data_IF_879364949739
#
_entry.id   IF_879364949739
#
_cell.length_a   1.000
_cell.length_b   1.000
_cell.length_c   1.000
_cell.angle_alpha   90.00
_cell.angle_beta   90.00
_cell.angle_gamma   90.00
#
_symmetry.space_group_name_H-M   'P 1'
#
loop_
_entity.id
_entity.type
_entity.pdbx_description
1 polymer ?
#
# COMPACT_ATOMS: atom_id res chain seq x y z
N UNK A 1 -24.90 -20.14 93.89
CA UNK A 1 -25.81 -20.64 92.59
C UNK A 1 -26.03 -20.02 91.24
N UNK A 2 -24.97 -19.97 90.16
CA UNK A 2 -25.61 -19.31 89.35
C UNK A 2 -25.73 -19.93 88.11
N UNK A 3 -27.22 -19.52 87.68
CA UNK A 3 -27.86 -20.06 86.24
C UNK A 3 -27.56 -19.77 85.39
N UNK A 4 -26.66 -19.99 84.16
CA UNK A 4 -26.20 -19.82 83.23
C UNK A 4 -27.09 -19.96 81.81
N UNK A 5 -27.78 -19.12 81.10
CA UNK A 5 -29.08 -19.45 80.30
C UNK A 5 -28.18 -18.86 78.93
N UNK A 6 -28.31 -20.18 77.61
CA UNK A 6 -28.14 -20.24 76.91
C UNK A 6 -28.68 -19.76 75.62
N UNK A 7 -28.43 -18.60 75.50
CA UNK A 7 -29.43 -17.97 74.43
C UNK A 7 -28.85 -18.43 72.91
N UNK A 8 -29.51 -19.20 72.30
CA UNK A 8 -29.56 -19.76 70.95
C UNK A 8 -29.79 -18.18 69.92
N UNK A 9 -28.69 -18.03 68.69
CA UNK A 9 -29.20 -17.25 68.11
C UNK A 9 -29.31 -18.01 66.70
N UNK A 10 -30.31 -17.94 65.88
CA UNK A 10 -30.23 -18.64 64.87
C UNK A 10 -29.90 -17.67 63.65
N UNK A 11 -28.82 -18.42 62.85
CA UNK A 11 -27.95 -17.36 62.16
C UNK A 11 -28.32 -17.88 60.50
N UNK A 12 -29.72 -17.14 60.17
CA UNK A 12 -30.39 -17.37 58.84
C UNK A 12 -29.42 -16.91 58.00
N UNK A 13 -28.68 -17.53 57.27
CA UNK A 13 -27.57 -17.68 56.03
C UNK A 13 -28.47 -17.41 54.51
N UNK A 14 -28.27 -15.91 54.23
CA UNK A 14 -29.02 -15.85 52.72
C UNK A 14 -28.27 -16.24 51.69
N UNK A 15 -28.10 -17.38 50.83
CA UNK A 15 -27.70 -17.49 50.02
C UNK A 15 -28.29 -16.87 48.38
N UNK A 16 -27.31 -15.90 48.07
CA UNK A 16 -27.65 -14.86 47.19
C UNK A 16 -27.15 -16.05 46.19
N UNK A 17 -27.61 -16.26 45.55
CA UNK A 17 -27.79 -16.95 44.02
C UNK A 17 -26.84 -16.04 43.16
N UNK A 18 -26.00 -15.53 42.32
CA UNK A 18 -25.44 -14.87 41.32
C UNK A 18 -25.50 -15.66 40.51
N UNK A 19 -26.90 -15.31 39.16
CA UNK A 19 -27.19 -15.80 38.23
C UNK A 19 -26.14 -15.05 37.03
N UNK A 20 -24.64 -15.20 37.02
CA UNK A 20 -23.69 -14.79 36.17
C UNK A 20 -24.19 -15.60 35.11
N UNK A 21 -24.85 -14.79 34.01
CA UNK A 21 -25.18 -15.35 32.67
C UNK A 21 -23.53 -14.94 32.28
N UNK A 22 -22.73 -16.29 31.56
CA UNK A 22 -21.22 -15.58 30.93
C UNK A 22 -21.94 -15.56 29.46
N UNK A 23 -21.73 -14.62 29.64
CA UNK A 23 -22.01 -14.13 27.86
C UNK A 23 -20.65 -14.50 27.73
N UNK A 24 -20.71 -15.40 26.34
CA UNK A 24 -19.66 -16.01 25.87
C UNK A 24 -19.12 -14.95 24.88
N UNK A 25 -18.09 -14.28 25.01
CA UNK A 25 -17.89 -13.36 24.06
C UNK A 25 -17.84 -13.23 22.38
N UNK A 26 -18.48 -12.71 21.79
CA UNK A 26 -18.21 -13.18 20.32
C UNK A 26 -16.76 -13.27 19.72
N UNK A 27 -16.85 -14.26 18.99
CA UNK A 27 -15.54 -14.47 17.76
C UNK A 27 -15.18 -13.09 17.41
N UNK A 28 -13.75 -13.00 18.07
CA UNK A 28 -13.37 -11.80 17.31
C UNK A 28 -12.65 -11.92 16.33
N UNK A 29 -12.63 -11.16 15.08
CA UNK A 29 -11.70 -11.75 14.35
C UNK A 29 -10.49 -11.71 14.35
N UNK A 30 -9.73 -12.47 13.38
CA UNK A 30 -8.28 -12.90 14.09
C UNK A 30 -7.52 -11.60 13.91
N UNK A 31 -7.04 -11.40 15.36
CA UNK A 31 -6.07 -10.38 14.96
C UNK A 31 -4.88 -10.71 14.22
N UNK A 32 -4.61 -9.75 13.14
CA UNK A 32 -3.30 -10.20 12.69
C UNK A 32 -1.79 -9.81 13.32
N UNK A 33 -1.10 -10.90 13.43
CA UNK A 33 0.30 -10.35 14.02
C UNK A 33 1.07 -9.09 13.39
N UNK A 34 1.84 -8.45 13.74
CA UNK A 34 2.66 -7.57 13.03
C UNK A 34 3.35 -8.25 12.20
N UNK A 35 3.67 -9.48 12.36
CA UNK A 35 4.40 -10.15 11.24
C UNK A 35 3.42 -10.96 9.96
N UNK A 36 2.08 -10.79 10.25
CA UNK A 36 1.33 -10.53 9.09
C UNK A 36 0.39 -10.09 8.41
N UNK A 37 0.96 -8.38 9.22
CA UNK A 37 0.75 -7.30 8.23
C UNK A 37 1.96 -7.13 7.72
N UNK A 38 3.03 -7.47 7.65
CA UNK A 38 4.22 -7.29 6.92
C UNK A 38 4.07 -8.01 5.93
N UNK A 39 3.76 -9.47 6.01
CA UNK A 39 3.73 -10.79 4.94
C UNK A 39 2.80 -10.42 3.94
N UNK A 40 1.39 -9.32 4.18
CA UNK A 40 0.42 -9.64 3.69
C UNK A 40 0.85 -8.77 1.92
N UNK A 41 2.11 -7.35 2.00
CA UNK A 41 2.60 -6.48 1.39
C UNK A 41 3.84 -6.79 0.49
N UNK A 42 4.44 -8.14 1.02
CA UNK A 42 5.65 -9.20 0.12
C UNK A 42 5.12 -9.33 -0.88
N UNK A 43 3.97 -9.79 -1.51
CA UNK A 43 3.12 -10.05 -2.72
C UNK A 43 2.82 -9.25 -3.28
N UNK A 44 2.45 -7.90 -3.22
CA UNK A 44 1.73 -6.64 -3.77
C UNK A 44 2.65 -5.58 -4.22
N UNK A 45 4.19 -6.07 -3.74
CA UNK A 45 5.39 -5.04 -4.36
C UNK A 45 6.43 -5.56 -4.76
N UNK A 46 6.69 -5.27 -6.05
CA UNK A 46 7.76 -5.73 -6.96
C UNK A 46 8.52 -5.00 -7.29
N UNK A 47 10.02 -5.70 -7.69
CA UNK A 47 10.61 -4.41 -8.25
C UNK A 47 10.85 -4.21 -9.70
N UNK A 48 11.08 -3.14 -10.29
CA UNK A 48 10.92 -3.24 -11.59
C UNK A 48 12.29 -2.47 -12.07
N UNK A 49 12.61 -3.35 -12.96
CA UNK A 49 14.27 -3.08 -13.79
C UNK A 49 13.52 -2.68 -15.14
N UNK A 50 13.62 -1.75 -16.14
CA UNK A 50 13.33 -0.93 -16.35
C UNK A 50 14.75 -0.87 -18.00
N UNK A 51 14.14 -1.64 -18.90
CA UNK A 51 15.17 -2.21 -20.33
C UNK A 51 15.02 -1.64 -21.53
N UNK A 52 16.22 -1.08 -21.86
CA UNK A 52 15.68 -1.21 -23.56
C UNK A 52 16.50 -2.05 -24.50
N UNK A 53 16.20 -3.16 -25.62
CA UNK A 53 16.90 -4.17 -25.85
C UNK A 53 17.79 -4.94 -24.28
N UNK A 54 18.98 -5.18 -25.04
CA UNK A 54 20.12 -5.82 -23.51
C UNK A 54 20.42 -4.95 -22.89
N UNK A 55 19.69 -3.74 -22.80
CA UNK A 55 20.41 -2.97 -21.84
C UNK A 55 19.54 -2.69 -20.62
N UNK A 56 20.02 -2.86 -19.25
CA UNK A 56 19.33 -2.27 -18.48
C UNK A 56 19.49 -0.53 -18.25
N UNK A 57 18.42 0.12 -18.13
CA UNK A 57 18.49 1.70 -18.03
C UNK A 57 18.18 2.42 -16.48
N UNK A 58 17.16 1.58 -15.44
CA UNK A 58 17.34 2.11 -14.43
C UNK A 58 16.10 0.92 -13.43
N UNK A 59 16.10 1.11 -12.09
CA UNK A 59 15.37 0.46 -11.18
C UNK A 59 13.82 1.07 -10.64
N UNK A 60 12.84 0.68 -10.64
CA UNK A 60 12.12 1.56 -9.78
C UNK A 60 11.06 0.55 -8.53
N UNK A 61 10.20 0.67 -8.25
CA UNK A 61 9.07 0.04 -7.73
C UNK A 61 7.43 -0.12 -8.82
N UNK A 62 7.16 -1.14 -8.28
CA UNK A 62 5.69 -1.82 -8.56
C UNK A 62 4.91 -2.12 -7.50
N UNK A 63 3.29 -1.89 -7.93
CA UNK A 63 2.47 -3.02 -6.75
C UNK A 63 1.39 -3.42 -7.71
N UNK A 64 0.98 -4.29 -7.44
CA UNK A 64 -0.44 -4.85 -8.17
C UNK A 64 -2.01 -4.06 -7.63
N UNK A 65 -2.41 -3.92 -8.38
CA UNK A 65 -3.99 -3.46 -7.95
C UNK A 65 -5.18 -4.10 -8.65
N UNK A 66 -5.88 -4.24 -8.15
CA UNK A 66 -7.12 -5.10 -8.67
C UNK A 66 -8.01 -3.74 -8.94
N UNK A 67 -9.21 -4.08 -9.53
CA UNK A 67 -9.91 -3.08 -10.23
C UNK A 67 -11.11 -3.66 -11.20
N UNK A 68 -12.31 -3.69 -10.92
CA UNK A 68 -13.42 -4.17 -11.95
C UNK A 68 -12.72 -4.97 -12.77
N UNK A 69 -12.51 -6.03 -12.10
CA UNK A 69 -12.35 -7.86 -12.53
C UNK A 69 -10.84 -8.04 -13.27
N UNK A 70 -10.58 -6.62 -13.15
CA UNK A 70 -8.98 -6.32 -13.63
C UNK A 70 -7.78 -6.44 -13.01
N UNK A 71 -6.68 -6.88 -12.94
CA UNK A 71 -5.61 -6.42 -12.20
C UNK A 71 -4.19 -5.94 -13.46
N UNK A 72 -3.63 -5.04 -12.63
CA UNK A 72 -2.95 -4.11 -13.21
C UNK A 72 -1.63 -4.52 -12.22
N UNK A 73 -0.38 -3.70 -12.92
CA UNK A 73 0.61 -3.30 -12.47
C UNK A 73 0.44 -1.74 -12.80
N UNK A 74 0.62 -1.44 -11.29
CA UNK A 74 1.38 0.20 -11.18
C UNK A 74 2.24 1.07 -10.99
N UNK A 75 2.66 1.81 -11.69
CA UNK A 75 4.11 2.84 -11.10
C UNK A 75 3.53 3.89 -11.52
N UNK A 76 4.93 4.82 -11.81
CA UNK A 76 4.83 6.27 -12.20
C UNK A 76 5.16 6.19 -13.78
N UNK A 77 4.36 7.24 -14.32
CA UNK A 77 4.60 7.23 -15.62
C UNK A 77 5.86 7.57 -16.10
N UNK A 78 6.88 8.17 -15.70
CA UNK A 78 8.42 7.99 -15.74
C UNK A 78 8.78 6.75 -15.58
N UNK A 79 8.77 5.73 -15.16
CA UNK A 79 8.90 4.36 -15.59
C UNK A 79 9.45 3.84 -16.76
N UNK A 80 7.91 4.34 -17.18
CA UNK A 80 7.49 3.79 -18.42
C UNK A 80 7.95 4.81 -20.01
N UNK A 81 8.13 6.22 -19.49
CA UNK A 81 7.96 6.91 -20.48
C UNK A 81 8.58 8.17 -20.00
N UNK A 82 9.48 8.87 -20.46
CA UNK A 82 10.22 10.14 -19.71
C UNK A 82 10.59 11.13 -20.92
N UNK A 83 9.43 12.18 -21.75
CA UNK A 83 9.73 12.44 -22.65
C UNK A 83 10.71 13.67 -22.75
N UNK A 84 10.73 14.43 -21.41
CA UNK A 84 11.93 15.44 -20.73
C UNK A 84 13.12 14.78 -21.16
N UNK A 85 13.44 13.33 -20.72
CA UNK A 85 15.13 12.92 -20.75
C UNK A 85 15.43 11.89 -22.16
N UNK A 86 14.19 11.89 -22.47
CA UNK A 86 14.61 10.19 -23.81
C UNK A 86 14.27 9.76 -23.28
N UNK A 87 13.35 9.26 -22.24
CA UNK A 87 14.01 7.88 -21.90
C UNK A 87 12.50 7.15 -21.98
N UNK A 88 13.12 6.04 -23.10
CA UNK A 88 11.77 4.90 -23.35
C UNK A 88 12.20 3.64 -23.37
N UNK A 89 11.73 3.04 -22.31
CA UNK A 89 12.71 1.65 -22.06
C UNK A 89 11.36 0.54 -23.08
N UNK A 90 11.45 -0.19 -23.67
CA UNK A 90 11.06 -1.26 -24.28
C UNK A 90 10.40 -2.81 -23.60
N UNK A 91 10.74 -2.66 -22.39
CA UNK A 91 9.91 -3.88 -21.28
C UNK A 91 10.43 -3.26 -20.05
N UNK A 92 9.13 -3.92 -18.90
CA UNK A 92 9.68 -3.46 -17.66
C UNK A 92 9.71 -5.34 -17.23
N UNK A 93 10.98 -5.56 -16.32
CA UNK A 93 11.29 -6.94 -15.71
C UNK A 93 10.89 -6.82 -14.42
N UNK A 94 10.15 -7.75 -13.29
CA UNK A 94 10.01 -7.50 -12.41
C UNK A 94 10.09 -9.02 -11.84
N UNK A 95 9.84 -8.99 -10.80
CA UNK A 95 10.52 -10.66 -10.23
C UNK A 95 8.72 -10.84 -8.95
N UNK A 96 8.56 -12.47 -9.39
CA UNK A 96 7.24 -12.42 -8.72
C UNK A 96 7.44 -14.19 -8.27
N UNK A 97 6.93 -14.77 -7.17
CA UNK A 97 7.45 -15.54 -6.22
C UNK A 97 6.52 -16.77 -7.11
N UNK A 98 6.91 -17.55 -6.71
CA UNK A 98 6.14 -19.09 -7.27
C UNK A 98 5.49 -20.30 -6.34
N UNK A 99 6.10 -19.50 -5.09
CA UNK A 99 5.14 -20.14 -3.61
C UNK A 99 5.02 -19.73 -2.69
N UNK A 100 4.43 -19.63 -1.89
CA UNK A 100 4.07 -18.91 -1.06
C UNK A 100 4.41 -20.05 0.88
N UNK A 101 5.29 -20.58 0.63
CA UNK A 101 5.79 -21.55 1.56
C UNK A 101 7.31 -21.78 1.65
N UNK A 102 7.50 -20.76 0.27
CA UNK A 102 9.17 -21.06 0.04
C UNK A 102 9.11 -19.77 -0.93
N UNK A 103 9.60 -18.68 -0.15
CA UNK A 103 9.83 -17.56 -0.86
C UNK A 103 11.20 -17.25 -1.48
N UNK A 104 12.18 -17.93 -1.12
CA UNK A 104 13.50 -18.46 -2.51
C UNK A 104 12.61 -18.50 -3.45
N UNK A 105 11.84 -19.14 -3.91
CA UNK A 105 11.23 -19.50 -5.33
C UNK A 105 10.86 -18.63 -5.78
N UNK A 106 11.62 -17.23 -6.62
CA UNK A 106 10.99 -16.48 -6.79
C UNK A 106 11.81 -16.09 -8.47
N UNK A 107 11.66 -15.17 -9.35
CA UNK A 107 11.75 -15.48 -10.65
C UNK A 107 11.12 -14.25 -11.46
N UNK A 108 12.25 -14.19 -12.46
CA UNK A 108 11.47 -12.60 -13.10
C UNK A 108 10.36 -12.76 -14.51
N UNK A 109 9.91 -11.87 -14.73
CA UNK A 109 8.59 -11.74 -15.56
C UNK A 109 9.33 -10.61 -16.65
N UNK A 110 9.16 -10.75 -17.56
CA UNK A 110 8.95 -9.48 -18.59
C UNK A 110 8.03 -9.19 -19.34
N UNK A 111 7.15 -7.61 -18.64
CA UNK A 111 6.45 -7.14 -19.80
C UNK A 111 6.63 -5.78 -20.63
N UNK A 112 6.06 -6.65 -21.68
CA UNK A 112 6.56 -5.74 -22.61
C UNK A 112 5.93 -4.43 -22.92
N UNK A 113 6.70 -3.29 -23.16
CA UNK A 113 5.58 -1.79 -22.91
C UNK A 113 5.36 -1.42 -24.36
N UNK A 114 5.47 -2.01 -25.69
CA UNK A 114 5.02 -2.12 -26.44
C UNK A 114 4.15 -3.28 -27.69
N UNK A 115 3.19 -3.15 -28.26
CA UNK A 115 2.23 -4.12 -28.54
C UNK A 115 1.89 -3.72 -29.69
N UNK A 116 2.34 -4.29 -31.35
CA UNK A 116 2.66 -3.63 -32.92
C UNK A 116 2.15 -2.06 -32.44
N UNK A 117 3.48 -1.72 -31.58
CA UNK A 117 4.33 -0.48 -31.66
C UNK A 117 3.72 0.52 -31.07
N UNK A 118 2.28 -0.25 -30.49
CA UNK A 118 1.58 0.86 -29.77
C UNK A 118 2.03 0.65 -27.96
N UNK A 119 1.76 1.73 -27.50
CA UNK A 119 1.65 1.36 -25.84
C UNK A 119 0.72 0.44 -25.10
N UNK A 120 1.67 -0.47 -24.35
CA UNK A 120 0.39 -1.09 -23.72
C UNK A 120 0.09 -0.65 -22.25
N UNK A 121 0.68 0.37 -21.55
CA UNK A 121 -0.02 1.21 -20.05
C UNK A 121 -0.91 2.56 -20.89
N UNK A 122 -1.92 2.10 -19.56
CA UNK A 122 -2.88 3.47 -19.27
C UNK A 122 -1.75 4.92 -18.23
N UNK A 123 -2.50 5.77 -18.89
CA UNK A 123 -1.65 6.95 -18.06
C UNK A 123 -2.88 8.17 -18.36
N UNK A 124 -3.04 9.45 -17.24
CA UNK A 124 -3.73 10.74 -17.35
C UNK A 124 -2.81 11.61 -17.37
N UNK A 125 -3.01 12.70 -18.33
CA UNK A 125 -2.80 13.68 -18.26
C UNK A 125 -2.34 14.57 -17.10
N UNK A 126 -0.77 14.98 -16.80
CA UNK A 126 -1.02 16.13 -15.58
C UNK A 126 -0.65 14.64 -14.86
N UNK A 127 -0.85 13.55 -14.48
CA UNK A 127 -0.31 12.48 -13.23
C UNK A 127 0.63 12.09 -13.86
N UNK A 128 1.73 11.60 -12.80
CA UNK A 128 2.69 10.65 -12.95
C UNK A 128 2.04 9.29 -12.21
N UNK A 129 1.51 8.75 -12.57
CA UNK A 129 1.04 7.33 -12.95
C UNK A 129 0.83 6.46 -14.33
N UNK A 130 1.35 5.52 -14.21
CA UNK A 130 0.78 4.61 -15.19
C UNK A 130 0.81 2.88 -14.38
N UNK A 131 -0.67 2.67 -15.28
CA UNK A 131 -1.19 1.28 -15.22
C UNK A 131 -0.89 0.01 -16.24
N UNK A 132 -0.44 -0.61 -16.17
CA UNK A 132 -0.54 -1.77 -17.12
C UNK A 132 -1.24 -3.50 -17.06
N UNK A 133 -2.22 -3.73 -17.68
CA UNK A 133 -3.22 -4.54 -17.58
C UNK A 133 -2.68 -5.87 -17.62
N UNK A 134 -2.65 -7.21 -16.86
CA UNK A 134 -1.73 -8.02 -16.91
C UNK A 134 -2.67 -9.34 -16.96
N UNK A 135 -2.26 -10.08 -17.69
CA UNK A 135 -3.13 -11.48 -17.90
C UNK A 135 -3.78 -12.55 -16.72
N UNK A 136 -4.54 -12.43 -15.89
CA UNK A 136 -4.85 -13.16 -14.91
C UNK A 136 -4.21 -14.65 -15.25
N UNK A 137 -4.52 -14.88 -16.28
CA UNK A 137 -4.56 -16.41 -16.76
C UNK A 137 -2.99 -16.58 -16.27
N UNK A 138 -1.82 -15.99 -17.35
CA UNK A 138 -0.26 -15.56 -17.13
C UNK A 138 -0.21 -15.99 -15.67
N UNK A 139 -0.80 -14.52 -15.13
CA UNK A 139 -0.23 -14.48 -13.15
C UNK A 139 -0.94 -15.52 -11.73
N UNK A 140 -1.77 -16.64 -12.59
CA UNK A 140 -2.33 -17.05 -11.79
C UNK A 140 -1.20 -18.74 -11.62
N UNK A 141 -0.04 -18.28 -12.36
CA UNK A 141 1.09 -19.43 -11.85
C UNK A 141 1.65 -18.92 -10.95
N UNK A 142 1.35 -17.26 -10.39
CA UNK A 142 2.73 -16.68 -9.27
C UNK A 142 1.49 -16.36 -8.15
N UNK A 143 2.46 -16.61 -6.93
CA UNK A 143 1.58 -15.62 -6.05
C UNK A 143 1.87 -14.76 -5.65
N UNK A 144 0.50 -13.68 -5.84
CA UNK A 144 0.65 -12.17 -6.07
C UNK A 144 -0.62 -12.54 -5.09
N UNK A 145 -0.69 -10.98 -4.65
CA UNK A 145 -1.49 -10.20 -3.87
C UNK A 145 -1.84 -8.84 -4.43
N UNK A 146 -2.87 -8.17 -4.83
CA UNK A 146 -3.13 -6.66 -5.38
C UNK A 146 -4.15 -5.78 -4.14
N UNK A 147 -3.85 -5.01 -4.26
CA UNK A 147 -4.72 -3.72 -3.69
C UNK A 147 -5.64 -3.82 -4.32
N UNK A 148 -6.74 -3.18 -3.58
CA UNK A 148 -7.99 -2.95 -4.14
C UNK A 148 -8.43 -1.73 -3.63
N UNK A 149 -9.53 -1.08 -4.38
CA UNK A 149 -10.22 0.18 -3.39
C UNK A 149 -11.16 0.04 -2.53
N UNK A 150 -10.71 -1.14 -1.59
CA UNK A 150 -11.39 -1.18 -0.12
C UNK A 150 -10.07 -1.11 0.73
N UNK A 151 -8.96 -1.09 0.23
CA UNK A 151 -7.45 -0.22 1.24
C UNK A 151 -7.66 0.95 0.84
N UNK A 152 -8.58 1.75 0.49
CA UNK A 152 -8.74 3.50 0.45
C UNK A 152 -9.12 3.89 1.62
N UNK A 153 -9.33 5.24 2.20
CA UNK A 153 -9.33 5.60 3.59
C UNK A 153 -10.89 5.86 3.47
N UNK A 154 -11.91 5.29 4.49
CA UNK A 154 -12.97 5.35 4.25
C UNK A 154 -13.48 6.70 4.47
N UNK A 155 -14.70 7.56 4.41
CA UNK A 155 -15.06 8.55 4.66
C UNK A 155 -15.43 8.84 6.30
N UNK A 156 -15.03 8.07 7.10
CA UNK A 156 -15.26 8.09 8.65
C UNK A 156 -13.96 8.14 9.39
N UNK A 157 -12.99 8.04 8.67
CA UNK A 157 -11.40 8.21 9.04
C UNK A 157 -10.95 9.41 8.69
N UNK A 158 -9.75 10.32 9.58
CA UNK A 158 -9.48 11.55 9.09
C UNK A 158 -8.17 11.27 9.14
N UNK A 159 -7.20 11.37 8.07
CA UNK A 159 -5.77 11.45 7.97
C UNK A 159 -5.89 13.11 8.32
N UNK A 160 -4.19 13.13 8.69
CA UNK A 160 -4.02 14.73 8.71
C UNK A 160 -2.18 15.07 8.40
N UNK A 161 -1.94 16.13 8.41
CA UNK A 161 -0.43 16.03 8.47
C UNK A 161 0.00 15.83 9.85
N UNK A 162 1.08 15.11 9.66
CA UNK A 162 2.01 14.61 11.12
C UNK A 162 1.42 13.17 10.99
N UNK A 163 0.57 12.94 10.52
CA UNK A 163 0.36 11.13 10.49
C UNK A 163 1.26 10.30 9.95
N UNK A 164 1.64 9.34 10.19
CA UNK A 164 3.13 8.50 10.40
C UNK A 164 2.54 7.48 8.92
N UNK A 165 3.16 7.42 7.88
CA UNK A 165 2.73 6.87 6.97
C UNK A 165 4.34 5.42 6.50
N UNK A 166 3.95 4.69 5.74
CA UNK A 166 4.93 3.77 5.61
C UNK A 166 5.09 3.48 4.00
N UNK A 167 6.20 3.48 3.52
CA UNK A 167 6.38 3.44 2.17
C UNK A 167 7.27 2.28 1.58
N UNK A 168 6.48 1.46 1.31
CA UNK A 168 7.23 0.00 0.52
C UNK A 168 7.46 -0.29 -0.94
N UNK A 169 9.15 -0.57 -1.07
CA UNK A 169 9.47 -0.54 -2.28
C UNK A 169 10.74 -1.16 -2.59
N UNK A 170 11.80 -0.47 -3.95
CA UNK A 170 13.16 -1.21 -3.99
C UNK A 170 13.75 -0.36 -4.04
N UNK A 171 14.09 0.80 -2.98
CA UNK A 171 15.10 2.02 -3.25
C UNK A 171 16.66 1.18 -3.88
N UNK A 172 16.97 2.04 -4.84
CA UNK A 172 18.05 1.51 -5.70
C UNK A 172 17.96 0.30 -6.44
N UNK A 173 16.53 -0.43 -6.30
CA UNK A 173 16.91 -2.25 -6.49
C UNK A 173 17.00 -2.53 -5.73
N UNK A 174 17.63 -2.10 -4.44
CA UNK A 174 18.24 -2.75 -2.81
C UNK A 174 16.46 -3.93 -2.73
N UNK A 175 17.25 -5.05 -2.28
CA UNK A 175 15.68 -5.98 -1.76
C UNK A 175 16.61 -7.10 -0.51
N UNK A 176 16.14 -7.85 -0.26
CA UNK A 176 16.49 -9.29 0.18
C UNK A 176 16.81 -9.71 -0.89
N UNK A 177 17.77 -9.81 -1.67
CA UNK A 177 18.15 -10.95 -2.73
C UNK A 177 17.73 -12.68 -3.06
N UNK A 178 17.76 -12.96 -1.63
CA UNK A 178 17.13 -14.37 -1.52
C UNK A 178 15.71 -14.54 -1.79
N UNK A 179 15.29 -13.51 -0.73
CA UNK A 179 13.58 -13.68 -1.20
C UNK A 179 12.98 -12.70 -1.36
N UNK A 180 13.32 -11.69 -2.57
CA UNK A 180 12.95 -10.65 -3.03
C UNK A 180 11.87 -9.66 -2.12
N UNK A 181 12.65 -9.52 -1.38
CA UNK A 181 11.64 -8.59 -0.03
C UNK A 181 11.88 -7.28 -0.08
N UNK A 182 10.91 -6.40 -0.34
CA UNK A 182 10.92 -5.09 -0.52
C UNK A 182 11.63 -4.16 1.12
N UNK A 183 12.15 -3.38 0.66
CA UNK A 183 12.51 -2.29 1.89
C UNK A 183 11.19 -0.97 2.43
N UNK A 184 11.26 -1.48 4.10
CA UNK A 184 10.02 -0.45 4.38
C UNK A 184 10.61 0.60 4.87
N UNK A 185 10.30 1.79 4.41
CA UNK A 185 10.66 2.78 4.85
C UNK A 185 9.28 3.73 5.73
N UNK A 186 9.52 4.68 6.75
CA UNK A 186 8.66 5.44 7.56
C UNK A 186 8.95 6.52 7.21
N UNK A 187 8.29 7.92 7.13
CA UNK A 187 7.90 8.86 6.97
C UNK A 187 6.51 9.11 7.94
N UNK A 188 6.40 10.85 7.68
CA UNK A 188 5.07 11.82 8.15
C UNK A 188 4.17 12.23 6.41
N UNK A 189 3.37 12.42 7.05
CA UNK A 189 2.36 13.63 5.68
C UNK A 189 2.73 14.97 6.58
N UNK A 190 2.85 15.47 4.75
CA UNK A 190 3.65 17.05 5.47
C UNK A 190 3.01 17.98 4.80
N UNK A 191 1.50 17.69 3.97
CA UNK A 191 0.43 18.31 3.23
C UNK A 191 -0.55 18.16 3.82
N UNK A 192 -1.57 19.63 3.79
CA UNK A 192 -2.93 19.14 4.51
C UNK A 192 -3.72 18.05 3.32
N UNK A 193 -3.75 16.89 4.40
CA UNK A 193 -4.78 15.90 3.25
C UNK A 193 -6.39 15.79 3.82
N UNK A 194 -7.03 15.41 2.86
CA UNK A 194 -7.17 15.10 1.73
C UNK A 194 -7.05 16.54 0.52
N UNK A 195 -6.67 17.63 0.87
CA UNK A 195 -6.27 18.83 0.02
C UNK A 195 -5.23 18.64 -1.29
N UNK A 196 -5.46 18.91 -2.60
CA UNK A 196 -4.42 18.93 -3.11
C UNK A 196 -3.36 19.75 -3.14
N UNK A 197 -2.41 19.65 -3.62
CA UNK A 197 -0.94 20.75 -3.28
C UNK A 197 -0.62 21.13 -4.62
N UNK A 198 -0.90 22.55 -4.23
CA UNK A 198 -0.60 23.06 -5.28
C UNK A 198 -1.71 22.42 -6.64
N UNK A 199 -3.10 22.23 -6.69
CA UNK A 199 -4.12 22.20 -7.06
C UNK A 199 -3.63 20.59 -8.56
N UNK A 200 -2.46 20.64 -8.02
CA UNK A 200 -2.11 18.88 -8.35
C UNK A 200 -2.75 17.92 -7.50
N UNK A 201 -3.22 16.72 -7.77
CA UNK A 201 -3.98 15.60 -7.03
C UNK A 201 -2.90 14.55 -6.25
N UNK A 202 -2.02 15.21 -5.57
CA UNK A 202 -1.26 14.67 -4.86
C UNK A 202 -0.86 15.68 -3.05
N UNK A 203 -0.25 15.07 -2.38
CA UNK A 203 0.20 15.02 -1.46
C UNK A 203 1.46 14.74 -0.85
N UNK A 204 1.95 15.80 0.38
CA UNK A 204 3.62 15.96 0.41
C UNK A 204 3.68 15.00 1.50
N UNK A 205 4.51 13.96 1.54
CA UNK A 205 5.49 12.75 2.63
C UNK A 205 6.92 13.31 2.81
N UNK A 206 6.79 13.81 4.16
CA UNK A 206 8.16 13.83 4.68
C UNK A 206 8.85 12.55 5.16
N UNK A 207 9.98 12.12 4.49
CA UNK A 207 10.44 10.82 4.26
C UNK A 207 11.80 10.78 3.71
N UNK A 208 12.81 9.74 4.20
CA UNK A 208 14.13 9.81 3.46
C UNK A 208 13.89 8.79 2.53
N UNK A 209 13.47 8.99 1.09
CA UNK A 209 13.13 8.19 -0.01
C UNK A 209 14.55 8.23 -0.91
N UNK A 210 14.64 7.01 -1.79
CA UNK A 210 15.93 7.34 -2.27
C UNK A 210 15.63 6.56 -4.46
N UNK A 211 16.14 7.19 -4.96
CA UNK A 211 16.05 6.85 -6.22
C UNK A 211 15.33 5.08 -6.50
N UNK A 212 14.42 4.56 -7.00
CA UNK A 212 14.00 2.95 -7.27
C UNK A 212 13.37 3.53 -6.34
N UNK A 213 12.50 4.55 -5.68
CA UNK A 213 11.43 3.88 -4.54
C UNK A 213 10.26 4.68 -5.23
N UNK A 214 10.01 5.21 -7.23
CA UNK A 214 9.21 5.66 -7.79
C UNK A 214 7.95 4.39 -7.80
N UNK A 215 7.28 5.13 -7.49
CA UNK A 215 6.02 3.46 -7.98
C UNK A 215 5.45 3.26 -6.80
N UNK A 216 6.07 3.28 -5.61
CA UNK A 216 6.23 2.59 -4.16
C UNK A 216 4.65 2.82 -3.75
N UNK A 217 3.67 2.01 -3.44
CA UNK A 217 2.82 2.28 -2.41
C UNK A 217 2.78 3.10 -1.25
N UNK A 218 2.22 4.04 -0.54
CA UNK A 218 2.57 5.21 0.40
C UNK A 218 1.02 4.38 1.55
N UNK A 219 0.89 3.82 2.22
CA UNK A 219 0.66 3.60 3.08
C UNK A 219 0.33 3.98 4.88
N UNK A 220 -1.27 4.57 4.81
CA UNK A 220 -1.02 4.55 6.42
C UNK A 220 -0.70 3.58 7.90
N UNK A 221 0.67 4.52 8.16
CA UNK A 221 0.73 3.58 9.24
C UNK A 221 0.12 2.56 10.39
N UNK A 222 -0.15 1.12 10.51
CA UNK A 222 -0.95 1.00 11.41
C UNK A 222 -1.56 1.63 12.50
N UNK A 223 -2.36 2.28 13.28
CA UNK A 223 -2.58 3.01 14.77
C UNK A 223 -3.92 1.96 15.26
N UNK A 224 -3.10 1.93 16.39
CA UNK A 224 -4.35 1.30 17.19
C UNK A 224 -5.44 1.94 17.69
N UNK A 225 -5.30 3.58 17.12
CA UNK A 225 -6.41 4.63 17.21
C UNK A 225 -7.08 5.48 15.83
N UNK A 226 -8.04 5.61 15.94
CA UNK A 226 -8.24 6.29 14.36
C UNK A 226 -8.92 7.32 14.55
N UNK A 227 -8.89 8.38 14.28
CA UNK A 227 -9.75 9.94 14.38
C UNK A 227 -10.78 9.59 13.07
N UNK A 228 -12.16 10.40 13.94
CA UNK A 228 -13.11 10.45 12.80
C UNK A 228 -13.65 12.03 12.93
N UNK A 229 -14.46 12.55 11.50
CA UNK A 229 -14.33 13.84 11.39
C UNK A 229 -15.53 14.05 12.83
N UNK A 230 -15.80 13.93 13.39
CA UNK A 230 -16.24 14.20 14.58
C UNK A 230 -15.75 14.58 15.82
N UNK A 231 -14.23 14.05 15.86
CA UNK A 231 -13.11 14.18 16.94
C UNK A 231 -13.45 13.10 17.87
N UNK A 232 -13.93 11.95 17.37
CA UNK A 232 -14.11 11.07 18.24
C UNK A 232 -12.98 9.43 17.75
N UNK A 233 -12.26 9.47 18.94
CA UNK A 233 -11.45 8.55 18.56
C UNK A 233 -12.02 6.87 18.60
N UNK A 234 -11.56 5.91 17.75
CA UNK A 234 -11.61 4.39 17.57
C UNK A 234 -10.67 3.60 17.77
N UNK A 235 -10.85 2.33 17.82
CA UNK A 235 -9.87 1.71 18.45
C UNK A 235 -9.82 1.16 17.04
N UNK A 236 -8.11 1.36 15.98
CA UNK A 236 -7.91 1.27 15.03
C UNK A 236 -7.28 -0.28 14.88
N UNK A 237 -6.46 -1.32 15.58
CA UNK A 237 -6.16 -2.60 15.44
C UNK A 237 -4.69 -2.08 14.31
N UNK A 238 -4.78 -3.10 13.45
CA UNK A 238 -3.40 -2.97 12.66
C UNK A 238 -4.12 -3.24 11.21
N UNK A 239 -5.09 -2.19 11.18
CA UNK A 239 -5.93 -1.50 9.54
C UNK A 239 -5.04 -0.34 9.50
N UNK A 240 -4.70 -0.59 7.78
CA UNK A 240 -3.57 0.30 7.49
C UNK A 240 -4.82 0.74 5.72
N UNK A 241 -4.49 1.75 5.37
CA UNK A 241 -5.00 2.15 4.12
C UNK A 241 -4.23 2.50 3.54
N UNK A 242 -4.54 2.03 1.81
CA UNK A 242 -3.67 2.73 0.70
C UNK A 242 -4.09 4.71 0.61
N UNK A 243 -2.88 5.20 0.71
CA UNK A 243 -3.13 6.41 0.66
C UNK A 243 -2.74 7.00 -0.87
N UNK A 244 -1.55 6.61 -1.44
CA UNK A 244 -1.47 6.79 -2.71
C UNK A 244 -0.06 6.32 -3.39
N UNK A 245 0.73 6.53 -4.34
CA UNK A 245 1.94 6.39 -4.83
C UNK A 245 2.92 7.27 -5.05
N UNK A 246 4.22 7.47 -4.08
CA UNK A 246 5.42 7.97 -4.21
C UNK A 246 5.67 8.16 -5.56
N UNK A 247 5.61 9.13 -6.14
CA UNK A 247 6.40 9.69 -7.37
C UNK A 247 8.29 10.10 -7.41
N UNK A 248 8.51 10.87 -6.45
CA UNK A 248 9.93 11.58 -6.18
C UNK A 248 9.58 12.69 -5.33
N UNK A 249 11.28 13.10 -4.62
CA UNK A 249 11.27 14.37 -4.47
C UNK A 249 10.81 15.50 -4.89
N UNK A 250 10.24 16.46 -4.05
CA UNK A 250 10.20 17.60 -5.10
C UNK A 250 11.31 18.45 -4.29
N UNK A 251 12.08 18.91 -5.77
CA UNK A 251 13.88 20.14 -5.70
C UNK A 251 13.44 21.06 -5.77
N UNK A 252 13.85 21.81 -4.96
CA UNK A 252 14.20 23.25 -4.55
C UNK A 252 15.46 23.70 -5.01
N UNK A 253 15.26 24.69 -6.18
CA UNK A 253 16.56 25.21 -6.90
C UNK A 253 17.85 25.43 -5.77
N UNK A 254 18.98 24.04 -5.99
CA UNK A 254 20.15 23.98 -5.62
C UNK A 254 20.31 23.26 -4.39
N UNK A 255 19.01 22.28 -3.61
CA UNK A 255 19.22 20.98 -2.60
C UNK A 255 17.96 20.22 -2.80
N UNK A 256 17.87 19.30 -1.72
CA UNK A 256 16.88 18.26 -1.71
C UNK A 256 15.87 19.09 -0.37
N UNK A 257 14.61 18.89 -0.98
CA UNK A 257 13.86 19.35 -0.18
C UNK A 257 13.27 18.60 1.07
N UNK A 258 13.72 17.02 0.94
CA UNK A 258 13.05 15.84 1.84
C UNK A 258 11.81 15.50 1.54
N UNK A 259 11.25 16.46 1.08
CA UNK A 259 9.88 16.11 0.81
C UNK A 259 9.62 15.47 -0.55
N UNK A 260 8.02 14.32 -0.83
CA UNK A 260 8.22 13.40 -1.75
C UNK A 260 6.62 14.15 -1.81
N UNK A 261 6.34 13.63 -3.59
CA UNK A 261 5.44 14.40 -3.79
C UNK A 261 4.42 12.87 -3.92
N UNK A 262 3.11 12.57 -3.33
CA UNK A 262 2.79 11.26 -3.39
C UNK A 262 1.12 11.33 -4.41
N UNK A 263 1.19 10.47 -5.89
CA UNK A 263 -0.25 11.03 -6.14
C UNK A 263 -1.33 10.59 -5.12
N UNK A 264 -2.74 10.45 -4.70
CA UNK A 264 -3.77 10.18 -4.42
C UNK A 264 -3.75 8.67 -4.83
N UNK A 265 -4.43 7.87 -3.94
CA UNK A 265 -5.27 6.45 -4.27
C UNK A 265 -6.05 6.35 -5.34
N UNK A 266 -6.92 7.11 -5.36
CA UNK A 266 -8.20 7.66 -6.04
C UNK A 266 -7.78 8.08 -7.67
N UNK A 267 -6.55 8.30 -7.92
CA UNK A 267 -5.94 8.73 -9.21
C UNK A 267 -5.82 7.12 -9.72
N UNK A 268 -5.33 6.31 -9.06
CA UNK A 268 -4.80 4.72 -9.57
C UNK A 268 -6.26 4.17 -9.65
N UNK A 269 -7.05 4.59 -8.79
CA UNK A 269 -8.46 3.93 -9.02
C UNK A 269 -9.37 4.67 -10.66
N UNK A 270 -8.77 5.77 -10.93
CA UNK A 270 -9.18 6.83 -12.09
C UNK A 270 -8.68 6.32 -13.43
N UNK A 271 -7.72 5.55 -13.51
CA UNK A 271 -6.62 4.82 -14.48
C UNK A 271 -6.90 3.89 -15.08
N UNK A 272 -7.35 2.75 -13.74
CA UNK A 272 -7.77 1.77 -13.83
C UNK A 272 -9.17 1.28 -14.02
N UNK A 273 -10.25 1.89 -14.12
CA UNK A 273 -11.37 2.06 -14.17
C UNK A 273 -11.83 1.53 -15.75
N UNK A 274 -12.62 0.73 -16.11
CA UNK A 274 -12.98 0.25 -17.45
C UNK A 274 -13.51 1.44 -18.19
N UNK A 275 -14.15 2.70 -17.80
CA UNK A 275 -14.58 3.78 -18.48
C UNK A 275 -13.86 4.37 -18.74
N UNK A 276 -12.51 4.49 -18.06
CA UNK A 276 -11.16 5.81 -18.60
C UNK A 276 -10.21 5.51 -19.91
N UNK A 277 -10.44 6.43 -20.87
CA UNK A 277 -9.66 6.39 -22.16
C UNK A 277 -8.15 7.29 -21.79
N UNK A 278 -7.24 5.98 -21.95
CA UNK A 278 -5.97 6.24 -22.61
C UNK A 278 -5.44 6.70 -23.27
N UNK A 279 -4.48 7.74 -23.31
CA UNK A 279 -4.13 8.06 -24.70
C UNK A 279 -2.99 7.00 -25.05
N UNK A 280 -2.90 6.80 -26.12
CA UNK A 280 -2.01 5.66 -26.64
C UNK A 280 -0.66 6.42 -27.15
N UNK A 281 0.04 5.49 -27.22
CA UNK A 281 1.74 5.97 -28.10
C UNK A 281 2.37 5.05 -28.65
N UNK A 282 2.91 6.13 -30.04
CA UNK A 282 4.20 5.01 -30.70
C UNK A 282 5.18 4.91 -30.27
N UNK A 283 5.98 3.31 -30.53
CA UNK A 283 7.08 3.76 -29.82
C UNK A 283 7.89 3.96 -30.78
N UNK A 284 8.60 4.80 -29.89
CA UNK A 284 9.83 5.76 -30.64
C UNK A 284 11.02 5.12 -32.05
#
# INVERSE_FOLDING_TARGET
MFHWKFLAVCLSAFILVCSGTTQIPAPQPPQQTAQQWEEQFLFMVTPIEQWCGPSKLGTATGFFFFNEDRLYLVTNKHVVRDDGTRFFPDKLRIRLHTSASDHTQNGPYDIPLYQNKISTWREKPGVDLAAIELSQTEMSRFVLKAFTPSFFVPPNIVIAAGDDVVVIGYPRGFSDLLHNYPVTRIGAIASAYPIPFNGQQLFLVDARLHPGTSGSPVLMKPSSILRTPTGTLHPGGETTYFLGVNSGEVIFPGESSGLNGVWYASEVQTITASSFKSVTFAQP
#
